data_IF_121812659696
#
_entry.id   IF_121812659696
#
_cell.length_a   1.000
_cell.length_b   1.000
_cell.length_c   1.000
_cell.angle_alpha   90.00
_cell.angle_beta   90.00
_cell.angle_gamma   90.00
#
_symmetry.space_group_name_H-M   'P 1'
#
loop_
_entity.id
_entity.type
_entity.pdbx_description
1 polymer ?
#
# COMPACT_ATOMS: atom_id res chain seq x y z
N UNK A 1 -8.91 4.58 5.17
CA UNK A 1 -7.97 5.31 4.80
C UNK A 1 -7.92 5.86 3.45
N UNK A 2 -6.59 6.42 2.76
CA UNK A 2 -7.46 6.65 1.98
C UNK A 2 -5.75 6.63 0.81
N UNK A 3 -5.74 5.64 -0.01
CA UNK A 3 -4.51 5.38 -0.73
C UNK A 3 -4.38 6.22 -2.22
N UNK A 4 -3.56 6.42 -2.43
CA UNK A 4 -2.91 7.42 -3.23
C UNK A 4 -1.62 7.16 -3.72
N UNK A 5 -1.70 6.74 -5.27
CA UNK A 5 -0.57 5.96 -5.93
C UNK A 5 -0.54 7.15 -6.83
N UNK A 6 1.04 7.46 -7.37
CA UNK A 6 1.91 8.20 -8.36
C UNK A 6 3.02 7.63 -8.88
N UNK A 7 3.55 8.33 -9.68
CA UNK A 7 4.52 7.14 -10.00
C UNK A 7 6.39 7.60 -9.13
N UNK A 8 6.07 8.87 -8.04
CA UNK A 8 7.04 8.52 -6.99
C UNK A 8 6.97 7.64 -6.12
N UNK A 9 5.15 7.36 -5.70
CA UNK A 9 5.27 6.73 -4.47
C UNK A 9 3.95 6.42 -4.39
N UNK A 10 3.71 5.22 -3.30
CA UNK A 10 2.33 4.90 -2.48
C UNK A 10 2.15 5.33 -1.10
N UNK A 11 1.27 6.20 -1.14
CA UNK A 11 1.22 7.17 0.04
C UNK A 11 -0.14 6.32 0.72
N UNK A 12 -0.74 6.00 2.35
CA UNK A 12 -1.33 5.21 2.57
C UNK A 12 -2.03 6.60 4.22
N UNK A 13 -2.69 7.16 3.73
CA UNK A 13 -3.23 8.36 4.80
C UNK A 13 -4.51 7.69 5.84
N UNK A 14 -4.76 8.34 6.48
CA UNK A 14 -5.93 7.91 7.38
C UNK A 14 -6.86 9.15 7.19
N UNK A 15 -8.21 8.86 6.64
CA UNK A 15 -9.62 9.52 6.15
C UNK A 15 -9.85 10.85 6.85
N UNK A 16 -9.32 11.01 7.82
CA UNK A 16 -10.22 11.85 8.95
C UNK A 16 -9.32 13.18 9.28
N UNK A 17 -8.29 13.05 9.27
CA UNK A 17 -7.31 14.07 9.83
C UNK A 17 -6.17 13.97 8.42
N UNK A 18 -5.98 13.65 7.70
CA UNK A 18 -4.83 13.28 6.51
C UNK A 18 -3.42 13.21 6.82
N UNK A 19 -3.39 12.53 8.10
CA UNK A 19 -2.24 11.61 8.85
C UNK A 19 -1.58 10.56 8.09
N UNK A 20 -0.19 10.66 7.25
CA UNK A 20 -0.14 10.06 6.34
C UNK A 20 1.06 8.74 6.99
N UNK A 21 0.33 7.27 7.38
CA UNK A 21 0.52 6.37 7.91
C UNK A 21 1.62 5.79 7.74
N UNK A 22 1.72 5.48 6.02
CA UNK A 22 2.65 5.09 4.95
C UNK A 22 2.69 5.80 3.50
N UNK A 23 4.45 5.68 4.08
CA UNK A 23 4.96 6.60 2.33
C UNK A 23 6.04 5.30 1.55
N UNK A 24 6.08 4.72 0.69
CA UNK A 24 6.77 4.01 0.69
C UNK A 24 7.00 4.52 -1.42
N UNK A 25 8.50 4.39 -1.48
CA UNK A 25 8.41 4.68 -2.86
C UNK A 25 8.57 4.15 -3.53
N UNK A 26 8.07 4.16 -5.02
CA UNK A 26 7.38 2.92 -6.03
C UNK A 26 8.82 2.05 -6.17
N UNK A 27 10.04 2.61 -6.58
CA UNK A 27 11.46 1.54 -6.62
C UNK A 27 11.13 0.55 -5.36
N UNK A 28 10.52 0.66 -4.23
CA UNK A 28 10.60 0.06 -3.49
C UNK A 28 9.52 -0.94 -3.34
N UNK A 29 8.45 -0.97 -4.09
CA UNK A 29 7.24 -1.74 -4.56
C UNK A 29 7.60 -2.97 -5.21
N UNK A 30 7.88 -4.19 -4.82
CA UNK A 30 7.98 -5.26 -5.97
C UNK A 30 6.97 -6.22 -6.40
N UNK A 31 5.60 -6.06 -5.82
CA UNK A 31 4.74 -6.88 -6.43
C UNK A 31 3.11 -5.94 -6.16
N UNK A 32 2.68 -6.00 -6.58
CA UNK A 32 0.92 -5.93 -6.13
C UNK A 32 0.44 -6.75 -6.67
N UNK A 33 -0.74 -6.84 -6.01
CA UNK A 33 -2.13 -8.31 -6.91
C UNK A 33 -3.84 -7.85 -6.14
N UNK A 34 -4.68 -8.15 -7.01
CA UNK A 34 -6.31 -8.06 -6.38
C UNK A 34 -6.30 -8.82 -5.76
N UNK A 35 -7.17 -9.24 -5.27
CA UNK A 35 -7.93 -10.27 -4.72
C UNK A 35 -8.42 -11.40 -5.75
N UNK A 36 -8.68 -12.31 -5.26
CA UNK A 36 -9.48 -13.41 -6.32
C UNK A 36 -11.34 -14.27 -5.76
N UNK A 37 -12.09 -14.52 -6.44
CA UNK A 37 -13.13 -14.82 -5.66
C UNK A 37 -13.65 -14.17 -4.98
N UNK A 38 -13.76 -14.96 -3.47
CA UNK A 38 -14.69 -14.40 -2.12
C UNK A 38 -13.56 -13.29 -1.62
N UNK A 39 -12.72 -12.70 -2.39
CA UNK A 39 -11.47 -11.70 -1.46
C UNK A 39 -11.07 -10.38 -2.80
N UNK A 40 -12.20 -10.21 -3.34
CA UNK A 40 -12.28 -9.27 -4.55
C UNK A 40 -11.92 -8.05 -3.93
N UNK A 41 -12.32 -7.60 -2.78
CA UNK A 41 -12.62 -6.24 -2.28
C UNK A 41 -10.95 -6.42 -1.64
N UNK A 42 -10.27 -6.85 -1.63
CA UNK A 42 -8.68 -6.78 -1.14
C UNK A 42 -7.61 -6.65 -2.30
N UNK A 43 -6.62 -6.02 -1.89
CA UNK A 43 -5.54 -5.32 -2.73
C UNK A 43 -3.90 -5.98 -1.78
N UNK A 44 -3.46 -6.32 -2.42
CA UNK A 44 -1.90 -6.17 -1.55
C UNK A 44 -0.99 -5.78 -2.18
N UNK A 45 0.14 -5.31 -2.12
CA UNK A 45 1.06 -4.43 -2.11
C UNK A 45 2.05 -4.96 -1.39
N UNK A 46 3.68 -5.85 -2.29
CA UNK A 46 5.44 -5.96 -1.14
C UNK A 46 5.97 -4.40 -1.71
N UNK A 47 6.45 -3.79 -0.14
CA UNK A 47 7.14 -2.79 -0.50
C UNK A 47 8.34 -3.13 0.66
N UNK A 48 9.37 -2.86 0.01
CA UNK A 48 10.71 -2.85 0.63
C UNK A 48 11.36 -1.07 1.17
N UNK A 49 11.42 -1.02 2.54
CA UNK A 49 11.91 0.01 2.97
C UNK A 49 12.80 0.22 3.92
N UNK A 50 13.28 0.62 4.88
CA UNK A 50 14.58 0.34 5.78
C UNK A 50 13.67 0.14 7.17
N UNK A 51 12.50 0.69 7.35
CA UNK A 51 11.74 0.08 8.43
C UNK A 51 11.20 -1.61 9.04
N UNK A 52 10.87 -2.26 7.90
CA UNK A 52 9.99 -3.22 7.34
C UNK A 52 10.64 -4.17 6.82
N UNK A 53 11.71 -3.26 6.13
CA UNK A 53 12.55 -4.41 5.50
C UNK A 53 11.87 -5.09 4.00
N UNK A 54 11.20 -5.93 3.81
CA UNK A 54 10.67 -6.37 3.02
C UNK A 54 9.20 -6.74 3.72
N UNK A 55 7.55 -6.00 3.66
CA UNK A 55 6.18 -6.33 4.19
C UNK A 55 5.55 -6.21 3.01
N UNK A 56 4.05 -7.21 3.11
CA UNK A 56 3.00 -7.17 2.60
C UNK A 56 1.88 -6.38 2.93
N UNK A 57 1.61 -5.48 2.56
CA UNK A 57 0.32 -4.53 2.85
C UNK A 57 -0.62 -5.09 2.28
N UNK A 58 -1.68 -5.25 3.51
CA UNK A 58 -2.97 -5.65 2.22
C UNK A 58 -4.09 -5.21 3.13
N UNK A 59 -4.86 -4.34 2.17
CA UNK A 59 -5.97 -2.95 1.95
C UNK A 59 -7.52 -3.85 1.56
N UNK A 60 -8.43 -3.73 2.55
CA UNK A 60 -9.80 -3.80 2.13
C UNK A 60 -10.34 -3.06 1.35
N UNK A 61 -10.91 -2.64 0.15
CA UNK A 61 -11.45 -1.42 -0.56
C UNK A 61 -13.02 -1.20 0.07
#
# INVERSE_FOLDING_TARGET
>A
VQLTINTDSLILKRSHDSQILYSHKMEGISFASAGEHDTKDYIAYVAKDNMNRRSCHVLSC
#
